data_IF_333536657684
#
_entry.id   IF_333536657684
#
_cell.length_a   1.000
_cell.length_b   1.000
_cell.length_c   1.000
_cell.angle_alpha   90.00
_cell.angle_beta   90.00
_cell.angle_gamma   90.00
#
_symmetry.space_group_name_H-M   'P 1'
#
loop_
_entity.id
_entity.type
_entity.pdbx_description
1 polymer ?
#
# COMPACT_ATOMS: atom_id res chain seq x y z
N UNK A 1 -16.83 13.92 -0.58
CA UNK A 1 -16.40 12.41 0.84
C UNK A 1 -16.79 11.09 0.04
N UNK A 2 -16.84 10.49 -0.52
CA UNK A 2 -16.29 9.03 -1.13
C UNK A 2 -15.00 9.13 -1.67
N UNK A 3 -14.39 10.35 -2.36
CA UNK A 3 -12.83 10.09 -2.11
C UNK A 3 -12.15 10.01 -1.55
N UNK A 4 -12.24 11.23 -0.13
CA UNK A 4 -11.06 10.83 0.94
C UNK A 4 -11.73 9.11 1.70
N UNK A 5 -12.93 8.95 1.68
CA UNK A 5 -13.30 7.90 2.66
C UNK A 5 -12.72 6.26 2.00
N UNK A 6 -12.48 6.38 0.46
CA UNK A 6 -11.86 5.45 -0.56
C UNK A 6 -10.19 5.58 0.01
N UNK A 7 -9.63 6.97 0.04
CA UNK A 7 -8.09 6.57 -0.22
C UNK A 7 -7.85 6.74 1.87
N UNK A 8 -8.82 6.97 2.82
CA UNK A 8 -8.28 6.44 4.41
C UNK A 8 -8.49 4.95 4.31
N UNK A 9 -9.48 4.17 3.51
CA UNK A 9 -9.79 2.57 3.52
C UNK A 9 -8.22 2.05 3.20
N UNK A 10 -7.96 2.62 2.05
CA UNK A 10 -6.44 2.52 1.21
C UNK A 10 -5.64 2.36 2.05
N UNK A 11 -5.32 3.65 2.70
CA UNK A 11 -4.10 3.63 3.71
C UNK A 11 -3.75 2.84 4.45
N UNK A 12 -5.12 2.52 5.76
CA UNK A 12 -5.36 1.44 6.53
C UNK A 12 -5.02 0.27 5.97
N UNK A 13 -6.04 -0.39 4.89
CA UNK A 13 -5.49 -1.38 4.44
C UNK A 13 -4.15 -2.25 3.77
N UNK A 14 -3.16 -0.63 3.02
CA UNK A 14 -2.10 -0.99 2.75
C UNK A 14 -1.13 -1.29 3.73
N UNK A 15 -1.37 -0.34 4.52
CA UNK A 15 -0.30 -0.54 5.92
C UNK A 15 -0.38 -1.65 6.55
N UNK A 16 -1.71 -2.29 6.87
CA UNK A 16 -2.12 -3.75 7.38
C UNK A 16 -1.00 -4.92 6.61
N UNK A 17 -1.64 -4.68 5.81
CA UNK A 17 -1.10 -5.66 4.55
C UNK A 17 0.16 -5.86 4.04
N UNK A 18 1.01 -4.61 4.38
CA UNK A 18 2.21 -3.90 4.01
C UNK A 18 3.24 -4.54 5.41
N UNK A 19 2.86 -4.25 6.12
CA UNK A 19 3.67 -5.48 7.49
C UNK A 19 3.23 -6.42 7.57
N UNK A 20 2.46 -7.31 7.63
CA UNK A 20 2.24 -8.90 7.25
C UNK A 20 2.94 -9.12 6.07
N UNK A 21 3.42 -8.73 5.22
CA UNK A 21 4.04 -8.93 4.21
C UNK A 21 5.73 -8.53 4.43
N UNK A 22 5.48 -7.41 5.18
CA UNK A 22 7.50 -7.46 5.55
C UNK A 22 7.44 -8.39 6.85
N UNK A 23 6.95 -9.27 7.65
CA UNK A 23 6.73 -10.06 8.50
C UNK A 23 7.25 -11.56 8.07
N UNK A 24 6.74 -11.74 7.01
CA UNK A 24 6.73 -13.10 6.21
C UNK A 24 7.92 -12.78 5.23
N UNK A 25 7.92 -11.66 4.58
CA UNK A 25 9.36 -11.63 4.31
C UNK A 25 10.83 -11.84 4.86
N UNK A 26 10.47 -11.00 6.05
CA UNK A 26 11.70 -11.62 7.20
C UNK A 26 11.86 -12.53 7.52
N UNK A 27 10.82 -13.44 8.01
CA UNK A 27 10.68 -15.22 8.18
C UNK A 27 11.40 -15.90 7.17
N UNK A 28 10.96 -15.19 6.14
CA UNK A 28 11.38 -16.65 4.82
C UNK A 28 13.44 -15.83 4.27
N UNK A 29 13.32 -15.01 4.78
CA UNK A 29 14.73 -14.59 4.29
C UNK A 29 15.62 -15.17 5.39
N UNK A 30 15.69 -15.60 6.60
CA UNK A 30 15.98 -15.26 7.91
C UNK A 30 16.54 -14.19 8.27
N UNK A 31 16.04 -12.70 7.92
CA UNK A 31 16.61 -11.85 8.33
C UNK A 31 16.23 -11.75 9.96
N UNK A 32 16.86 -10.73 11.05
CA UNK A 32 16.35 -10.71 12.43
C UNK A 32 15.15 -9.61 12.01
N UNK A 33 14.10 -9.96 12.39
CA UNK A 33 12.86 -9.08 12.66
C UNK A 33 13.42 -8.07 13.58
N UNK A 34 13.86 -6.69 12.88
CA UNK A 34 13.96 -5.89 13.43
C UNK A 34 12.82 -4.97 13.46
N UNK A 35 12.40 -4.28 13.91
CA UNK A 35 11.11 -3.34 14.82
C UNK A 35 11.05 -2.46 13.29
N UNK A 36 11.74 -1.97 12.93
CA UNK A 36 12.43 -0.46 11.45
C UNK A 36 12.02 -1.29 10.55
N UNK A 37 12.23 -2.55 10.24
CA UNK A 37 11.80 -3.37 8.77
C UNK A 37 10.16 -3.45 8.20
N UNK A 38 9.44 -4.25 9.03
CA UNK A 38 8.40 -4.79 8.70
C UNK A 38 7.14 -3.03 8.66
N UNK A 39 8.12 -2.24 9.60
CA UNK A 39 7.05 -0.64 9.44
C UNK A 39 7.18 -0.17 8.24
N UNK A 40 8.83 -0.22 7.31
CA UNK A 40 9.31 0.52 6.79
C UNK A 40 8.39 -0.47 5.58
N UNK A 41 8.34 -1.50 5.22
CA UNK A 41 7.20 -2.37 4.43
C UNK A 41 5.88 -2.10 4.64
N UNK A 42 5.18 -1.80 5.88
CA UNK A 42 3.83 -1.04 5.82
C UNK A 42 3.86 0.39 4.93
N UNK A 43 4.73 1.52 5.39
CA UNK A 43 4.86 2.61 4.69
C UNK A 43 5.05 2.60 3.42
N UNK A 44 5.51 1.81 2.47
CA UNK A 44 6.28 1.51 1.35
C UNK A 44 5.24 0.95 0.78
N UNK A 45 4.45 0.17 1.18
CA UNK A 45 3.34 -0.76 0.49
C UNK A 45 1.86 0.31 0.77
N UNK A 46 1.74 1.72 1.51
CA UNK A 46 0.86 2.66 1.40
C UNK A 46 1.01 3.17 0.58
N UNK A 47 2.16 3.76 0.27
CA UNK A 47 3.03 4.79 -0.95
C UNK A 47 2.27 4.00 -2.47
N UNK A 48 2.84 3.23 -2.45
CA UNK A 48 3.03 2.34 -3.79
C UNK A 48 0.97 2.46 -3.62
N UNK A 49 0.35 1.89 -2.63
CA UNK A 49 -1.28 1.75 -3.05
C UNK A 49 -1.91 2.97 -3.48
N UNK A 50 -1.46 4.12 -2.71
CA UNK A 50 -2.01 5.41 -3.05
C UNK A 50 -1.53 5.76 -4.68
N UNK A 51 -0.95 5.61 -5.04
CA UNK A 51 -0.09 6.03 -6.15
C UNK A 51 -0.80 5.44 -7.40
N UNK A 52 -0.92 3.63 -7.02
CA UNK A 52 -1.64 3.02 -8.17
C UNK A 52 -3.01 3.18 -8.00
N UNK A 53 -3.87 3.54 -7.26
CA UNK A 53 -5.16 3.91 -7.04
C UNK A 53 -5.50 4.71 -7.47
N UNK A 54 -4.76 6.06 -7.31
CA UNK A 54 -4.74 7.09 -8.16
C UNK A 54 -4.41 6.87 -9.07
N UNK A 55 -3.48 6.87 -9.50
CA UNK A 55 -2.76 6.40 -11.06
C UNK A 55 -3.74 5.66 -11.91
N UNK A 56 -4.38 4.47 -11.71
CA UNK A 56 -5.36 3.80 -12.24
C UNK A 56 -6.36 4.66 -12.66
N UNK A 57 -7.15 5.14 -11.66
CA UNK A 57 -8.10 6.40 -11.43
C UNK A 57 -8.15 7.61 -12.91
N UNK A 58 -6.98 7.81 -13.06
CA UNK A 58 -6.95 8.44 -14.17
C UNK A 58 -6.59 8.03 -15.28
N UNK A 59 -5.93 6.85 -14.97
CA UNK A 59 -6.12 6.18 -16.85
C UNK A 59 -7.67 6.01 -17.15
N UNK A 60 -8.65 5.03 -16.52
CA UNK A 60 -9.72 5.05 -16.77
C UNK A 60 -10.53 5.89 -17.00
N UNK A 61 -9.59 7.20 -16.50
CA UNK A 61 -10.81 8.46 -16.87
C UNK A 61 -10.47 9.06 -17.87
N UNK A 62 -9.13 8.80 -18.35
CA UNK A 62 -8.56 9.14 -19.88
C UNK A 62 -9.68 7.93 -21.18
N UNK A 63 -9.28 7.18 -20.66
CA UNK A 63 -10.02 5.89 -21.61
C UNK A 63 -11.60 6.24 -21.45
N UNK A 64 -12.08 6.82 -20.82
CA UNK A 64 -13.59 7.34 -20.80
C UNK A 64 -13.86 8.26 -21.58
N UNK A 65 -13.15 9.33 -21.85
CA UNK A 65 -13.26 10.79 -23.02
C UNK A 65 -12.67 10.47 -23.89
N UNK A 66 -12.16 9.34 -24.50
CA UNK A 66 -11.59 9.34 -25.79
C UNK A 66 -12.84 8.38 -26.69
#
# INVERSE_FOLDING_TARGET
MRFIAANLTVIVWAFIFGMIIGYIGSALVGTPLVMPVFIKAGIIAVIVAVVATNGLQCFINKSKNS
#
